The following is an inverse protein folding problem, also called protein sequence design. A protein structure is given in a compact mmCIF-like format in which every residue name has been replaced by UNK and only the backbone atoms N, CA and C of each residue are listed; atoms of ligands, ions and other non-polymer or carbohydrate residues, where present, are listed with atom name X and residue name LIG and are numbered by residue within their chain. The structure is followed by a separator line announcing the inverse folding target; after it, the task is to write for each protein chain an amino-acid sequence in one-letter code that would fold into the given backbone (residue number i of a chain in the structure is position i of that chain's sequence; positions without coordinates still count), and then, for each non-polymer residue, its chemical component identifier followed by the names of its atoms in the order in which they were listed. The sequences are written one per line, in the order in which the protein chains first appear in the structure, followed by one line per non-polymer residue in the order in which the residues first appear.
data_IF_064578256258
#
_entry.id   IF_064578256258
#
_cell.length_a   1.000
_cell.length_b   1.000
_cell.length_c   1.000
_cell.angle_alpha   90.00
_cell.angle_beta   90.00
_cell.angle_gamma   90.00
#
_symmetry.space_group_name_H-M   'P 1'
#
loop_
_entity.id
_entity.type
_entity.pdbx_description
1 polymer ?
#
# COMPACT_ATOMS: atom_id res chain seq x y z
N UNK A 1 -1.86 -3.74 -7.48
CA UNK A 1 -1.82 -2.97 -8.55
C UNK A 1 -0.47 -3.51 -9.61
N UNK A 2 0.37 -4.25 -9.39
CA UNK A 2 0.98 -4.45 -10.40
C UNK A 2 0.69 -5.26 -11.71
N UNK A 3 -0.45 -6.56 -11.13
CA UNK A 3 -1.52 -7.38 -11.73
C UNK A 3 -2.02 -6.78 -13.17
N UNK A 4 -3.09 -5.62 -12.59
CA UNK A 4 -3.42 -4.27 -13.25
C UNK A 4 -2.65 -4.31 -14.59
N UNK A 5 -1.53 -3.56 -14.47
CA UNK A 5 -0.55 -3.69 -15.67
C UNK A 5 0.03 -4.46 -16.03
N UNK A 6 -0.05 -5.48 -15.65
CA UNK A 6 0.39 -7.18 -16.76
C UNK A 6 -0.59 -7.03 -17.27
N UNK A 7 -2.34 -7.41 -17.03
CA UNK A 7 -3.04 -7.08 -17.80
C UNK A 7 -3.39 -6.05 -18.79
N UNK A 8 -2.77 -5.13 -19.27
CA UNK A 8 -2.63 -4.07 -19.98
C UNK A 8 -1.44 -4.51 -20.56
N UNK A 9 0.15 -4.58 -19.75
CA UNK A 9 1.10 -5.28 -20.99
C UNK A 9 0.72 -6.94 -21.63
N UNK A 10 -0.67 -7.22 -21.38
CA UNK A 10 -0.86 -8.51 -21.88
C UNK A 10 -1.77 -8.63 -23.26
N UNK A 11 -2.10 -6.92 -23.57
CA UNK A 11 -2.61 -6.22 -24.82
C UNK A 11 -4.74 -6.25 -24.09
N UNK A 12 -4.68 -6.32 -22.80
CA UNK A 12 -5.94 -6.13 -22.80
C UNK A 12 -6.63 -4.35 -22.50
N UNK A 13 -7.86 -3.83 -22.46
CA UNK A 13 -7.90 -2.75 -22.75
C UNK A 13 -8.18 -2.05 -21.61
N UNK A 14 -7.80 -0.83 -21.02
CA UNK A 14 -8.07 -0.51 -19.91
C UNK A 14 -9.06 -0.21 -19.03
N UNK A 15 -9.87 -0.21 -20.38
CA UNK A 15 -11.89 -0.88 -19.28
C UNK A 15 -11.64 -1.44 -19.16
N UNK A 16 -12.00 -2.40 -19.89
CA UNK A 16 -11.75 -4.18 -19.66
C UNK A 16 -11.07 -4.81 -18.31
N UNK A 17 -10.08 -4.02 -18.04
CA UNK A 17 -9.66 -4.48 -16.79
C UNK A 17 -9.73 -3.78 -15.86
N UNK A 18 -10.25 -2.24 -15.63
CA UNK A 18 -11.13 -1.66 -14.96
C UNK A 18 -12.66 -2.36 -14.42
N UNK A 19 -13.09 -2.65 -15.24
CA UNK A 19 -14.32 -3.79 -15.09
C UNK A 19 -13.91 -5.09 -14.70
N UNK A 20 -13.14 -5.57 -14.77
CA UNK A 20 -12.69 -6.90 -14.45
C UNK A 20 -12.72 -6.60 -12.98
N UNK A 21 -11.67 -5.80 -12.29
CA UNK A 21 -11.34 -5.51 -11.36
C UNK A 21 -12.74 -4.72 -10.47
N UNK A 22 -13.97 -4.75 -11.06
CA UNK A 22 -15.33 -3.63 -10.09
C UNK A 22 -16.78 -4.99 -10.91
N UNK A 23 -17.08 -4.38 -11.95
CA UNK A 23 -18.57 -5.20 -12.01
C UNK A 23 -18.60 -6.64 -12.20
N UNK A 24 -17.26 -6.96 -13.23
CA UNK A 24 -17.07 -8.71 -13.50
C UNK A 24 -16.87 -9.64 -12.23
N UNK A 25 -15.91 -8.72 -11.13
CA UNK A 25 -15.68 -9.07 -9.87
C UNK A 25 -16.65 -9.55 -8.80
N UNK A 26 -17.78 -8.58 -8.59
CA UNK A 26 -18.58 -8.88 -8.22
C UNK A 26 -19.90 -9.57 -8.93
N UNK A 27 -20.21 -9.55 -10.23
CA UNK A 27 -20.93 -10.95 -10.95
C UNK A 27 -20.56 -11.94 -10.54
N UNK A 28 -18.89 -11.88 -10.57
CA UNK A 28 -18.57 -13.53 -10.57
C UNK A 28 -18.44 -13.97 -8.96
N UNK A 29 -18.99 -13.58 -7.79
CA UNK A 29 -19.06 -13.42 -6.55
C UNK A 29 -20.46 -13.78 -6.25
N UNK A 30 -21.44 -13.11 -7.43
CA UNK A 30 -22.71 -13.00 -6.87
C UNK A 30 -23.37 -12.06 -6.05
N UNK A 31 -22.34 -10.49 -5.66
CA UNK A 31 -22.97 -9.21 -5.18
C UNK A 31 -23.12 -8.65 -6.05
N UNK A 32 -23.07 -8.34 -7.35
CA UNK A 32 -23.14 -7.39 -7.75
C UNK A 32 -24.55 -6.58 -7.68
N UNK A 33 -25.70 -6.60 -6.40
CA UNK A 33 -26.48 -6.38 -6.05
C UNK A 33 -25.70 -5.64 -4.83
N UNK A 34 -24.75 -5.76 -4.27
CA UNK A 34 -24.29 -4.80 -3.36
C UNK A 34 -23.02 -4.06 -3.62
N UNK A 35 -22.34 -4.44 -4.75
CA UNK A 35 -21.21 -3.84 -5.30
C UNK A 35 -21.12 -3.49 -6.44
N UNK A 36 -19.78 -3.40 -6.73
CA UNK A 36 -19.43 -2.98 -8.16
C UNK A 36 -19.86 -2.28 -9.32
N UNK A 37 -20.95 -1.29 -8.97
CA UNK A 37 -21.20 -0.49 -10.25
C UNK A 37 -21.53 0.87 -8.99
N UNK A 38 -21.89 1.79 -9.41
CA UNK A 38 -22.32 3.18 -9.23
C UNK A 38 -23.50 3.10 -9.29
N UNK A 39 -24.80 2.76 -8.45
CA UNK A 39 -25.88 2.70 -8.86
C UNK A 39 -26.50 2.97 -7.42
N UNK A 40 -27.63 3.38 -7.16
CA UNK A 40 -28.74 3.47 -6.16
C UNK A 40 -28.76 2.42 -5.52
N UNK A 41 -29.17 2.58 -4.40
CA UNK A 41 -29.16 0.97 -3.51
C UNK A 41 -28.08 0.19 -3.41
N UNK A 42 -27.12 0.04 -3.87
CA UNK A 42 -25.74 -0.21 -3.82
C UNK A 42 -24.84 0.35 -2.48
N UNK A 43 -24.03 -0.21 -1.83
CA UNK A 43 -22.59 0.04 -0.82
C UNK A 43 -21.97 0.99 -1.74
N UNK A 44 -21.51 1.81 -0.82
CA UNK A 44 -20.56 2.91 -1.14
C UNK A 44 -19.11 2.56 -0.99
N UNK A 45 -18.78 1.53 -2.39
CA UNK A 45 -17.30 1.10 -2.12
C UNK A 45 -16.40 2.19 -3.47
N UNK A 46 -15.96 3.04 -2.87
CA UNK A 46 -15.43 4.13 -4.03
C UNK A 46 -13.55 4.51 -4.04
N UNK A 47 -13.25 4.27 -5.04
CA UNK A 47 -11.92 5.19 -4.89
C UNK A 47 -11.55 6.22 -6.03
N UNK A 48 -11.07 7.57 -4.95
CA UNK A 48 -11.19 8.90 -5.78
C UNK A 48 -9.71 9.35 -5.89
N UNK A 49 -9.89 10.09 -7.27
CA UNK A 49 -8.40 9.72 -7.82
C UNK A 49 -8.39 10.93 -8.71
N UNK A 50 -7.09 12.24 -8.55
CA UNK A 50 -7.28 13.34 -9.32
C UNK A 50 -6.99 13.30 -10.69
N UNK A 51 -6.68 11.87 -11.63
CA UNK A 51 -6.33 11.58 -12.23
C UNK A 51 -7.17 10.57 -13.47
N UNK A 52 -6.93 10.85 -14.35
CA UNK A 52 -7.78 9.81 -15.13
C UNK A 52 -7.05 8.42 -15.15
N UNK A 53 -7.46 7.34 -14.83
CA UNK A 53 -6.95 5.85 -14.45
C UNK A 53 -6.93 5.20 -16.02
N UNK A 54 -7.90 5.57 -16.52
CA UNK A 54 -7.86 4.73 -17.92
C UNK A 54 -6.65 5.40 -19.20
N UNK A 55 -5.95 6.05 -18.19
CA UNK A 55 -4.75 6.65 -19.30
C UNK A 55 -3.46 6.51 -18.87
N UNK A 56 -3.78 6.15 -17.24
CA UNK A 56 -2.49 5.55 -16.43
C UNK A 56 -2.91 5.11 -15.68
N UNK A 57 -2.92 3.74 -14.73
CA UNK A 57 -3.03 2.55 -13.77
C UNK A 57 -2.35 3.01 -12.53
N UNK A 58 -0.91 3.70 -12.93
CA UNK A 58 -0.16 4.11 -11.32
C UNK A 58 -0.65 5.54 -10.49
N UNK A 59 -1.50 5.81 -11.56
CA UNK A 59 -2.37 7.21 -10.46
C UNK A 59 -3.39 6.32 -9.48
N UNK A 60 -3.97 4.28 -9.63
CA UNK A 60 -4.57 3.99 -8.69
C UNK A 60 -3.04 3.18 -7.39
N UNK A 61 -1.85 3.91 -7.36
CA UNK A 61 -0.66 3.80 -6.36
C UNK A 61 -1.48 4.55 -5.18
N UNK A 62 -1.82 4.64 -4.12
CA UNK A 62 -1.92 5.47 -2.96
C UNK A 62 -0.84 6.16 -2.19
N UNK A 63 0.63 5.52 -3.08
CA UNK A 63 1.54 6.44 -2.48
C UNK A 63 2.05 7.56 -3.37
N UNK A 64 1.44 7.10 -4.98
CA UNK A 64 1.40 8.20 -6.32
C UNK A 64 2.49 7.29 -6.52
N UNK A 65 3.00 8.22 -8.30
CA UNK A 65 4.03 7.84 -9.23
C UNK A 65 4.95 8.92 -9.40
N UNK A 66 6.13 8.64 -9.87
CA UNK A 66 7.08 9.52 -10.64
C UNK A 66 6.08 10.15 -12.01
N UNK A 67 5.77 11.60 -12.51
CA UNK A 67 5.46 12.06 -13.34
C UNK A 67 6.55 13.28 -14.02
N UNK A 68 6.72 13.13 -14.93
CA UNK A 68 7.81 14.44 -15.37
C UNK A 68 6.28 15.53 -15.70
N UNK A 69 6.92 17.00 -14.63
CA UNK A 69 6.05 17.78 -14.73
C UNK A 69 6.39 18.73 -16.38
N UNK A 70 5.68 18.74 -16.89
CA UNK A 70 6.26 19.38 -18.48
C UNK A 70 6.84 20.90 -18.00
N UNK A 71 6.28 21.96 -17.52
CA UNK A 71 6.10 23.18 -17.06
C UNK A 71 7.25 23.36 -16.35
N UNK A 72 7.86 22.70 -15.22
CA UNK A 72 8.86 22.54 -14.60
C UNK A 72 10.34 21.89 -15.16
N UNK A 73 9.45 21.23 -15.77
CA UNK A 73 11.02 20.17 -16.31
C UNK A 73 11.74 19.28 -15.32
N UNK A 74 10.98 19.16 -14.20
CA UNK A 74 11.34 18.03 -13.02
C UNK A 74 10.29 17.00 -12.89
N UNK A 75 11.19 15.91 -12.37
CA UNK A 75 10.30 14.70 -11.82
C UNK A 75 9.85 15.22 -10.67
N UNK A 76 7.98 15.06 -10.50
CA UNK A 76 7.35 15.32 -9.48
C UNK A 76 6.47 13.82 -9.19
N UNK A 77 6.27 13.60 -7.69
CA UNK A 77 5.53 12.79 -6.83
C UNK A 77 3.88 12.81 -7.43
N UNK A 78 3.39 11.90 -7.95
CA UNK A 78 1.67 12.43 -7.81
C UNK A 78 1.26 12.30 -6.47
N UNK A 79 -0.03 12.72 -5.92
CA UNK A 79 -0.48 11.90 -5.39
C UNK A 79 -1.40 10.76 -4.88
N UNK A 80 -1.60 10.18 -6.44
CA UNK A 80 -2.00 8.89 -6.49
C UNK A 80 -3.65 9.18 -5.86
N UNK A 81 -4.19 7.92 -5.38
CA UNK A 81 -5.24 8.01 -4.29
C UNK A 81 -5.42 9.11 -3.37
N UNK A 82 -6.55 9.94 -3.62
CA UNK A 82 -6.44 10.53 -2.50
C UNK A 82 -7.58 10.28 -1.68
N UNK A 83 -8.49 9.58 -1.43
CA UNK A 83 -9.32 9.08 -0.25
C UNK A 83 -9.90 7.30 -0.95
N UNK A 84 -10.63 6.13 -0.11
CA UNK A 84 -11.34 5.43 -0.45
C UNK A 84 -12.54 5.52 0.52
N UNK A 85 -13.54 5.34 -0.37
CA UNK A 85 -14.96 5.07 0.57
C UNK A 85 -15.15 3.49 0.34
N UNK A 86 -15.29 3.27 1.85
CA UNK A 86 -15.82 1.37 2.40
C UNK A 86 -16.82 1.69 2.92
N UNK A 87 -17.95 0.68 2.24
CA UNK A 87 -19.61 1.55 3.22
C UNK A 87 -19.99 2.31 3.44
N UNK A 88 -19.29 3.48 2.67
CA UNK A 88 -19.80 4.66 3.18
C UNK A 88 -19.22 5.46 4.25
N UNK A 89 -17.92 4.73 4.83
CA UNK A 89 -16.74 5.32 5.33
C UNK A 89 -15.76 5.96 4.56
N UNK A 90 -15.45 7.23 4.74
CA UNK A 90 -14.43 8.08 3.92
C UNK A 90 -13.06 7.71 4.65
N UNK A 91 -11.76 7.26 3.84
CA UNK A 91 -10.30 7.06 4.64
C UNK A 91 -9.66 8.04 3.57
N UNK A 92 -8.94 8.80 4.64
CA UNK A 92 -8.18 9.83 3.59
C UNK A 92 -6.62 9.03 3.41
N UNK A 93 -6.20 8.77 2.51
CA UNK A 93 -5.01 7.81 2.39
C UNK A 93 -3.99 9.06 2.71
N UNK A 94 -3.65 10.13 2.66
CA UNK A 94 -2.66 10.86 3.23
C UNK A 94 -2.22 10.69 4.83
N UNK A 95 -3.69 10.90 5.30
CA UNK A 95 -3.58 9.89 7.01
C UNK A 95 -2.99 8.99 6.96
N UNK A 96 -3.33 7.84 6.63
CA UNK A 96 -3.52 6.37 6.51
C UNK A 96 -1.92 6.44 6.45
N UNK A 97 -0.97 6.59 5.57
CA UNK A 97 -0.03 6.69 5.35
C UNK A 97 0.88 7.28 6.35
N UNK A 98 0.25 8.29 6.83
CA UNK A 98 1.11 8.51 7.89
C UNK A 98 1.29 7.93 9.08
N UNK A 99 0.31 7.57 9.68
CA UNK A 99 -0.39 6.48 10.62
C UNK A 99 0.53 5.22 10.46
N UNK A 100 0.32 4.55 9.06
CA UNK A 100 1.23 3.23 8.80
C UNK A 100 2.96 3.60 8.96
N UNK A 101 3.42 4.89 8.45
CA UNK A 101 4.61 5.18 9.20
C UNK A 101 4.84 5.28 10.25
N UNK A 102 4.18 6.08 11.25
CA UNK A 102 4.34 6.20 12.90
C UNK A 102 4.28 4.29 13.58
N UNK A 103 3.51 3.95 13.14
CA UNK A 103 3.59 2.46 13.44
C UNK A 103 4.87 1.31 12.72
N UNK A 104 5.17 1.72 11.79
CA UNK A 104 6.25 0.78 10.91
C UNK A 104 7.72 1.53 11.87
N UNK A 105 7.51 2.86 11.88
CA UNK A 105 9.07 3.62 12.50
C UNK A 105 8.78 2.98 14.73
N UNK A 106 8.10 2.41 15.25
CA UNK A 106 7.57 2.47 16.44
C UNK A 106 8.03 1.21 16.34
N UNK A 107 7.58 0.42 15.37
CA UNK A 107 7.84 -1.41 15.68
C UNK A 107 9.30 -1.68 15.16
N UNK A 108 9.78 -0.71 14.63
CA UNK A 108 11.38 -0.51 14.24
C UNK A 108 12.46 -0.49 15.71
N UNK A 109 11.73 0.68 16.28
CA UNK A 109 12.65 0.80 17.53
C UNK A 109 12.44 -0.41 18.68
N UNK A 110 11.18 -0.98 18.35
CA UNK A 110 10.93 -1.75 19.73
C UNK A 110 11.89 -3.00 19.16
N UNK A 111 12.11 -3.38 17.77
CA UNK A 111 12.59 -4.26 17.63
C UNK A 111 14.41 -3.97 18.04
N UNK A 112 14.71 -3.20 17.71
CA UNK A 112 16.47 -2.39 17.70
C UNK A 112 16.56 -2.47 19.15
N UNK A 113 15.80 -2.20 20.15
CA UNK A 113 15.68 -2.11 21.52
C UNK A 113 15.77 -3.71 21.76
N UNK A 114 15.33 -4.80 21.48
CA UNK A 114 15.50 -6.09 21.85
C UNK A 114 16.52 -6.68 20.98
N UNK A 115 17.01 -6.74 19.91
CA UNK A 115 18.33 -6.63 19.15
C UNK A 115 19.20 -6.32 19.95
N UNK A 116 19.21 -5.29 20.65
CA UNK A 116 20.53 -4.85 21.47
C UNK A 116 20.95 -5.65 22.63
N UNK A 117 19.71 -6.46 23.63
CA UNK A 117 19.91 -6.96 24.88
C UNK A 117 20.69 -8.03 24.76
N UNK A 118 21.15 -8.53 23.93
CA UNK A 118 21.56 -10.23 23.59
C UNK A 118 23.38 -10.34 23.98
N UNK A 119 23.80 -9.01 23.99
CA UNK A 119 24.91 -9.20 23.64
C UNK A 119 26.51 -8.95 25.22
N UNK A 120 25.39 -9.40 25.61
CA UNK A 120 26.38 -9.09 27.29
C UNK A 120 26.14 -10.50 28.43
N UNK A 121 26.85 -11.42 27.95
CA UNK A 121 26.80 -12.83 28.97
C UNK A 121 28.72 -13.58 28.71
N UNK A 122 29.35 -13.22 29.56
CA UNK A 122 30.35 -14.38 30.06
C UNK A 122 31.79 -14.60 29.07
N UNK A 123 32.70 -13.88 29.13
CA UNK A 123 33.80 -14.67 29.69
C UNK A 123 35.16 -13.94 30.50
N UNK A 124 34.99 -13.99 31.51
CA UNK A 124 35.78 -13.40 32.66
C UNK A 124 36.57 -14.61 33.05
N UNK A 125 37.37 -15.20 33.21
CA UNK A 125 38.25 -16.89 33.01
C UNK A 125 39.37 -16.13 32.84
N UNK A 126 40.14 -15.36 34.01
CA UNK A 126 41.16 -15.55 34.31
C UNK A 126 41.50 -15.35 35.92
N UNK A 127 40.83 -16.18 36.66
CA UNK A 127 41.06 -16.28 38.09
C UNK A 127 41.78 -17.86 38.68
N UNK A 128 42.80 -17.75 38.78
CA UNK A 128 43.97 -19.30 39.45
C UNK A 128 43.26 -19.96 39.93
N UNK A 129 43.38 -21.49 39.40
CA UNK A 129 43.38 -22.85 40.45
C UNK A 129 44.97 -23.09 40.47
N UNK A 130 45.01 -23.12 41.84
CA UNK A 130 46.32 -24.01 42.17
C UNK A 130 46.24 -25.67 42.23
N UNK A 131 47.40 -26.32 42.19
CA UNK A 131 47.98 -26.83 43.04
C UNK A 131 49.29 -27.50 42.49
N UNK A 132 50.48 -26.99 43.02
CA UNK A 132 51.37 -28.31 43.44
C UNK A 132 51.39 -29.51 42.94
N UNK A 133 52.78 -29.63 41.88
CA UNK A 133 54.18 -30.67 42.62
C UNK A 133 55.31 -30.39 41.70
#
# INVERSE_FOLDING_TARGET
MRELKLLQEAGFYPLEVLQSATLNSADLLGIQEETGSIQIGKKADLVIVNENPLANFKVLYGTGHQKLNMETGMMERTQGILYTVKDGIVFDVKQMLTDVRQLVAEQKADEASAKGCGKKRGLDITGDLPHSV
#
